data_IF_133779203341
#
_entry.id   IF_133779203341
#
_cell.length_a   1.000
_cell.length_b   1.000
_cell.length_c   1.000
_cell.angle_alpha   90.00
_cell.angle_beta   90.00
_cell.angle_gamma   90.00
#
_symmetry.space_group_name_H-M   'P 1'
#
loop_
_entity.id
_entity.type
_entity.pdbx_description
1 polymer ?
#
# COMPACT_ATOMS: atom_id res chain seq x y z
N UNK A 1 -0.23 0.30 38.62
CA UNK A 1 -0.22 0.23 37.23
C UNK A 1 0.35 -0.82 36.10
N UNK A 2 -0.52 -1.80 36.00
CA UNK A 2 0.95 -2.66 35.17
C UNK A 2 1.31 -2.20 34.06
N UNK A 3 2.50 -2.25 33.85
CA UNK A 3 2.77 -2.29 32.13
C UNK A 3 2.15 -2.11 30.77
N UNK A 4 1.50 -2.98 30.78
CA UNK A 4 0.62 -3.89 30.10
C UNK A 4 -0.38 -2.77 30.05
N UNK A 5 -1.31 -2.10 30.86
CA UNK A 5 -2.13 -1.39 31.02
C UNK A 5 -1.80 0.10 30.53
N UNK A 6 -0.21 0.81 30.99
CA UNK A 6 0.14 1.93 29.94
C UNK A 6 0.01 1.62 28.29
N UNK A 7 0.62 0.68 28.13
CA UNK A 7 1.10 0.27 26.46
C UNK A 7 -0.28 -0.25 25.94
N UNK A 8 -1.18 -0.61 26.08
CA UNK A 8 -2.35 -0.86 25.71
C UNK A 8 -3.32 0.35 25.36
N UNK A 9 -3.79 1.26 26.63
CA UNK A 9 -4.25 1.80 26.89
C UNK A 9 -3.69 3.20 26.70
N UNK A 10 -2.72 3.78 26.39
CA UNK A 10 -2.01 5.38 26.57
C UNK A 10 -1.07 5.31 25.32
N UNK A 11 0.09 3.97 25.17
CA UNK A 11 0.16 4.20 24.24
C UNK A 11 0.30 3.76 22.67
N UNK A 12 -0.52 2.47 23.00
CA UNK A 12 -1.17 2.10 21.79
C UNK A 12 -1.88 3.42 20.95
N UNK A 13 -2.74 4.11 21.66
CA UNK A 13 -3.61 4.53 20.60
C UNK A 13 -2.96 5.91 20.32
N UNK A 14 -2.11 6.84 21.04
CA UNK A 14 -1.29 8.21 20.91
C UNK A 14 -0.16 7.31 19.65
N UNK A 15 0.12 5.90 19.49
CA UNK A 15 0.99 5.57 18.11
C UNK A 15 0.71 4.73 17.18
N UNK A 16 -1.08 4.87 17.20
CA UNK A 16 -1.58 4.83 15.99
C UNK A 16 -1.02 5.52 14.44
N UNK A 17 -1.58 6.90 14.77
CA UNK A 17 -1.17 7.45 13.53
C UNK A 17 0.13 7.26 12.63
N UNK A 18 0.80 7.13 13.87
CA UNK A 18 2.50 6.87 12.77
C UNK A 18 2.29 5.08 12.63
N UNK A 19 1.40 4.44 13.09
CA UNK A 19 1.46 2.64 12.25
C UNK A 19 1.11 3.02 11.31
N UNK A 20 -0.33 3.60 11.10
CA UNK A 20 -0.90 3.74 9.97
C UNK A 20 -0.13 4.40 8.62
N UNK A 21 0.83 5.60 9.10
CA UNK A 21 1.86 5.54 7.93
C UNK A 21 2.71 5.04 7.27
N UNK A 22 3.28 3.85 8.45
CA UNK A 22 3.71 2.81 8.23
C UNK A 22 3.56 1.70 7.05
N UNK A 23 2.12 1.56 7.93
CA UNK A 23 1.45 0.63 6.90
C UNK A 23 0.56 0.97 5.68
N UNK A 24 0.72 2.42 5.41
CA UNK A 24 0.69 3.08 3.77
C UNK A 24 2.05 2.81 3.30
N UNK A 25 3.37 2.99 3.79
CA UNK A 25 4.42 2.49 3.40
C UNK A 25 4.92 1.61 2.85
N UNK A 26 4.51 0.59 3.62
CA UNK A 26 4.49 -1.19 3.43
C UNK A 26 3.53 -1.73 2.64
N UNK A 27 2.75 -1.10 2.21
CA UNK A 27 1.70 -1.38 1.04
C UNK A 27 2.38 -0.95 -0.13
N UNK A 28 3.11 0.61 -0.52
CA UNK A 28 3.31 1.07 -1.48
C UNK A 28 4.70 0.33 -2.01
N UNK A 29 5.39 -0.27 -1.01
CA UNK A 29 6.85 -0.95 -1.46
C UNK A 29 6.54 -2.23 -2.05
N UNK A 30 5.49 -2.63 -1.38
CA UNK A 30 4.84 -4.22 -1.68
C UNK A 30 4.19 -3.81 -3.63
N UNK A 31 3.75 -2.71 -3.87
CA UNK A 31 3.28 -2.41 -4.69
C UNK A 31 4.26 -2.34 -5.82
N UNK A 32 5.40 -2.18 -5.33
CA UNK A 32 6.51 -1.55 -6.34
C UNK A 32 7.11 -3.38 -6.81
N UNK A 33 6.79 -4.34 -5.32
CA UNK A 33 7.58 -5.67 -6.34
C UNK A 33 7.01 -6.41 -6.98
N UNK A 34 5.58 -5.60 -7.09
CA UNK A 34 4.36 -6.61 -8.19
C UNK A 34 5.05 -7.12 -9.23
N UNK A 35 6.32 -6.14 -9.97
CA UNK A 35 6.87 -6.56 -11.23
C UNK A 35 7.73 -7.13 -10.63
N UNK A 36 8.82 -7.68 -9.51
CA UNK A 36 9.88 -8.52 -10.13
C UNK A 36 9.01 -9.60 -9.55
N UNK A 37 7.81 -9.86 -8.72
CA UNK A 37 7.05 -11.20 -8.60
C UNK A 37 7.27 -11.72 -9.44
N UNK A 38 6.44 -11.28 -10.80
CA UNK A 38 6.18 -11.47 -12.16
C UNK A 38 7.42 -11.92 -12.95
N UNK A 39 8.49 -11.92 -12.32
CA UNK A 39 9.52 -12.15 -13.17
C UNK A 39 9.63 -13.93 -12.43
N UNK A 40 9.47 -14.53 -11.11
CA UNK A 40 9.31 -15.59 -10.72
C UNK A 40 8.16 -16.73 -11.14
N UNK A 41 7.12 -15.99 -12.23
CA UNK A 41 6.23 -17.07 -12.32
C UNK A 41 5.12 -16.45 -11.59
N UNK A 42 5.08 -15.40 -10.88
CA UNK A 42 3.77 -14.92 -10.10
C UNK A 42 2.69 -13.66 -11.94
N UNK A 43 1.58 -14.62 -11.83
CA UNK A 43 1.26 -14.27 -12.98
C UNK A 43 0.35 -13.06 -13.00
N UNK A 44 -0.44 -12.84 -13.67
CA UNK A 44 -0.99 -11.58 -13.93
C UNK A 44 -0.55 -10.35 -14.71
N UNK A 45 -1.14 -9.06 -13.92
CA UNK A 45 -0.74 -7.52 -14.62
C UNK A 45 0.75 -7.56 -14.59
N UNK A 46 1.87 -7.71 -13.32
CA UNK A 46 2.75 -7.40 -13.84
C UNK A 46 3.23 -8.59 -14.95
N UNK A 47 3.16 -9.85 -15.42
CA UNK A 47 3.51 -10.73 -15.91
C UNK A 47 3.34 -9.72 -17.60
N UNK A 48 1.95 -9.49 -17.54
CA UNK A 48 2.05 -8.46 -18.87
C UNK A 48 2.83 -7.62 -18.99
N UNK A 49 3.24 -6.90 -17.90
CA UNK A 49 3.82 -5.59 -17.84
C UNK A 49 5.27 -6.01 -18.33
N UNK A 50 5.80 -7.09 -17.83
CA UNK A 50 6.95 -7.63 -18.38
C UNK A 50 7.29 -7.94 -19.32
N UNK A 51 6.34 -9.16 -20.20
CA UNK A 51 6.29 -9.75 -21.32
C UNK A 51 6.26 -8.24 -22.56
N UNK A 52 5.80 -7.18 -22.16
CA UNK A 52 5.35 -5.75 -22.71
C UNK A 52 7.01 -5.23 -23.20
N UNK A 53 8.07 -5.13 -21.99
CA UNK A 53 9.37 -4.98 -22.08
C UNK A 53 9.71 -6.28 -22.78
N UNK A 54 9.65 -7.18 -22.79
CA UNK A 54 10.77 -8.51 -23.37
C UNK A 54 10.46 -8.39 -25.72
N UNK A 55 8.80 -7.63 -25.43
CA UNK A 55 8.97 -7.73 -26.92
C UNK A 55 8.95 -6.24 -27.33
N UNK A 56 9.35 -5.28 -26.54
CA UNK A 56 9.27 -4.38 -27.28
C UNK A 56 7.43 -3.70 -27.62
N UNK A 57 6.61 -4.30 -26.67
CA UNK A 57 4.82 -3.72 -27.44
C UNK A 57 4.66 -2.75 -26.51
N UNK A 58 4.82 -1.38 -26.98
CA UNK A 58 4.22 -0.48 -25.79
C UNK A 58 2.77 -0.19 -25.27
N UNK A 59 2.26 -1.10 -26.47
CA UNK A 59 0.70 -1.01 -26.18
C UNK A 59 -0.08 -1.56 -25.06
N UNK A 60 0.71 -3.03 -24.83
CA UNK A 60 0.68 -4.18 -23.91
C UNK A 60 0.95 -3.26 -23.03
N UNK A 61 2.21 -2.71 -23.00
CA UNK A 61 2.87 -2.21 -21.65
C UNK A 61 2.05 -1.21 -20.94
N UNK A 62 1.29 0.23 -21.77
CA UNK A 62 0.55 1.11 -21.30
C UNK A 62 -1.02 0.53 -20.49
N UNK A 63 -1.36 -0.61 -21.72
CA UNK A 63 -2.28 -1.00 -21.01
C UNK A 63 -2.16 -2.06 -19.36
N UNK A 64 -1.14 -2.35 -19.45
CA UNK A 64 -0.87 -3.06 -17.93
C UNK A 64 -0.63 -2.39 -16.91
N UNK A 65 0.23 -1.51 -17.26
CA UNK A 65 1.17 -0.28 -16.54
C UNK A 65 -0.04 0.54 -16.09
N UNK A 66 -1.21 1.03 -16.88
CA UNK A 66 -2.15 1.63 -16.28
C UNK A 66 -3.00 1.18 -15.22
N UNK A 67 -3.05 -0.04 -15.91
CA UNK A 67 -4.05 -0.74 -14.90
C UNK A 67 -3.30 -1.21 -13.22
N UNK A 68 -2.33 -1.22 -13.09
CA UNK A 68 -1.66 -1.70 -11.99
C UNK A 68 -1.87 0.01 -11.34
N UNK A 69 -1.30 1.22 -12.01
CA UNK A 69 -1.35 2.66 -11.32
C UNK A 69 -2.84 2.76 -10.25
N UNK A 70 -3.61 2.27 -11.86
CA UNK A 70 -5.41 2.70 -10.95
C UNK A 70 -5.55 1.89 -9.52
N UNK A 71 -4.87 0.36 -9.52
CA UNK A 71 -4.90 -0.08 -8.11
C UNK A 71 -4.57 0.18 -7.18
N UNK A 72 -3.11 1.16 -7.88
CA UNK A 72 -2.20 1.61 -6.74
C UNK A 72 -3.05 2.99 -6.27
N UNK A 73 -3.45 3.92 -7.07
CA UNK A 73 -4.56 5.25 -6.44
C UNK A 73 -5.38 4.34 -5.89
N UNK A 74 -6.36 3.46 -5.86
CA UNK A 74 -7.27 3.43 -5.04
C UNK A 74 -6.82 2.95 -3.84
N UNK A 75 -5.75 1.94 -4.07
CA UNK A 75 -5.49 1.38 -2.59
C UNK A 75 -4.91 2.55 -1.66
N UNK A 76 -4.17 3.45 -1.85
CA UNK A 76 -3.53 4.63 -1.71
C UNK A 76 -4.69 5.45 -0.66
N UNK A 77 -5.91 5.87 -1.53
CA UNK A 77 -7.16 6.47 -1.11
C UNK A 77 -7.69 5.73 -0.31
N UNK A 78 -8.08 4.31 -0.30
CA UNK A 78 -8.47 3.97 0.89
C UNK A 78 -7.57 3.78 2.25
N UNK A 79 -6.46 3.26 2.17
CA UNK A 79 -5.29 3.67 3.27
C UNK A 79 -5.49 5.04 3.84
N UNK A 80 -5.33 6.41 3.49
CA UNK A 80 -5.23 7.65 3.66
C UNK A 80 -6.61 7.78 4.08
N UNK A 81 -7.36 7.50 3.44
CA UNK A 81 -9.10 7.48 3.95
C UNK A 81 -8.74 6.82 5.58
N UNK A 82 -8.74 5.95 5.48
CA UNK A 82 -8.62 5.24 6.95
C UNK A 82 -7.87 5.98 8.06
N UNK A 83 -6.36 6.88 7.78
CA UNK A 83 -5.51 7.12 8.22
C UNK A 83 -5.98 8.52 8.68
N UNK A 84 -6.99 9.41 7.91
CA UNK A 84 -7.39 10.81 7.97
C UNK A 84 -8.96 11.36 9.36
N UNK A 85 -9.07 9.75 8.87
CA UNK A 85 -10.49 9.27 10.10
C UNK A 85 -9.86 9.12 11.33
N UNK A 86 -8.34 8.56 11.74
CA UNK A 86 -8.47 8.25 12.95
C UNK A 86 -7.70 9.68 13.50
N UNK A 87 -6.71 10.22 12.77
CA UNK A 87 -6.10 11.66 12.99
C UNK A 87 -7.23 12.92 13.44
N UNK A 88 -8.63 12.66 12.94
CA UNK A 88 -9.88 13.47 13.30
C UNK A 88 -10.15 13.31 14.38
N UNK A 89 -9.93 11.79 14.93
CA UNK A 89 -10.59 11.04 16.21
C UNK A 89 -10.03 11.27 17.01
N UNK A 90 -8.88 11.34 17.25
CA UNK A 90 -8.07 11.96 18.40
C UNK A 90 -7.64 13.49 18.21
N UNK A 91 -8.03 14.42 17.28
CA UNK A 91 -7.73 15.64 17.94
C UNK A 91 -9.46 16.22 18.07
N UNK A 92 -10.36 15.05 18.51
CA UNK A 92 -11.78 15.49 18.79
C UNK A 92 -11.88 14.97 20.09
N UNK A 93 -10.87 14.72 20.83
CA UNK A 93 -10.63 14.38 22.71
C UNK A 93 -9.75 15.91 23.28
#
# INVERSE_FOLDING_TARGET
CTPFQLLVKIQLPLAVPSIMTGVNQTVMMSLSMVVVAAMIGAGGLGGKILYSIQRINLGLGLEAGLGILLIAIVLDRILQGITRKQQKALLKE
#
